data_IF_484816458822
#
_entry.id   IF_484816458822
#
_cell.length_a   1.000
_cell.length_b   1.000
_cell.length_c   1.000
_cell.angle_alpha   90.00
_cell.angle_beta   90.00
_cell.angle_gamma   90.00
#
_symmetry.space_group_name_H-M   'P 1'
#
loop_
_entity.id
_entity.type
_entity.pdbx_description
1 polymer ?
#
# COMPACT_ATOMS: atom_id res chain seq x y z
N UNK A 1 -9.03 -84.94 -6.59
CA UNK A 1 -8.59 -84.45 -5.84
C UNK A 1 -7.22 -83.72 -5.74
N UNK A 2 -8.14 -82.43 -5.24
CA UNK A 2 -7.40 -81.03 -4.45
C UNK A 2 -6.25 -80.77 -6.28
N UNK A 3 -6.57 -79.64 -6.17
CA UNK A 3 -6.48 -78.19 -5.93
C UNK A 3 -5.05 -77.73 -5.58
N UNK A 4 -4.28 -76.86 -6.40
CA UNK A 4 -4.28 -75.36 -6.16
C UNK A 4 -3.21 -74.86 -6.94
N UNK A 5 -3.36 -74.70 -8.15
CA UNK A 5 -2.34 -73.71 -8.63
C UNK A 5 -2.30 -72.23 -8.14
N UNK A 6 -1.36 -71.94 -7.56
CA UNK A 6 -0.37 -71.02 -6.21
C UNK A 6 -0.21 -69.76 -7.76
N UNK A 7 -0.81 -69.66 -8.68
CA UNK A 7 -1.08 -68.08 -9.93
C UNK A 7 -0.58 -66.83 -8.52
N UNK A 8 0.66 -67.13 -7.68
CA UNK A 8 0.91 -65.75 -7.21
C UNK A 8 0.87 -64.89 -7.89
N UNK A 9 -0.38 -63.81 -8.12
CA UNK A 9 -0.61 -62.44 -8.57
C UNK A 9 0.58 -61.80 -8.25
N UNK A 10 1.53 -61.67 -9.50
CA UNK A 10 2.78 -60.53 -9.34
C UNK A 10 2.16 -59.08 -9.07
N UNK A 11 2.46 -58.48 -8.19
CA UNK A 11 2.00 -56.88 -8.42
C UNK A 11 2.51 -56.64 -9.41
N UNK A 12 1.13 -55.71 -9.91
CA UNK A 12 0.95 -55.20 -10.96
C UNK A 12 1.92 -53.61 -10.80
N UNK A 13 3.25 -53.99 -10.95
CA UNK A 13 4.18 -53.21 -10.40
C UNK A 13 4.31 -51.41 -10.95
N UNK A 14 3.42 -51.31 -12.07
CA UNK A 14 2.99 -49.84 -12.61
C UNK A 14 2.10 -49.15 -11.70
N UNK A 15 1.06 -49.81 -10.75
CA UNK A 15 0.36 -49.08 -10.02
C UNK A 15 0.83 -48.76 -8.41
N UNK A 16 1.94 -49.59 -7.73
CA UNK A 16 3.00 -49.02 -7.07
C UNK A 16 3.57 -48.12 -7.12
N UNK A 17 4.48 -47.88 -8.34
CA UNK A 17 5.93 -46.77 -8.81
C UNK A 17 4.95 -45.70 -8.88
N UNK A 18 3.63 -45.69 -9.48
CA UNK A 18 2.64 -44.70 -9.70
C UNK A 18 2.03 -43.90 -8.55
N UNK A 19 1.91 -44.43 -7.41
CA UNK A 19 1.21 -44.26 -6.13
C UNK A 19 2.46 -43.67 -5.39
N UNK A 20 3.71 -44.56 -5.44
CA UNK A 20 4.74 -43.48 -5.51
C UNK A 20 5.11 -42.08 -5.40
N UNK A 21 5.24 -41.74 -6.63
CA UNK A 21 5.26 -40.77 -7.05
C UNK A 21 4.44 -39.39 -7.01
N UNK A 22 2.71 -40.41 -7.00
CA UNK A 22 2.11 -38.92 -6.72
C UNK A 22 2.09 -38.43 -5.22
N UNK A 23 2.35 -39.63 -4.16
CA UNK A 23 2.55 -39.76 -2.84
C UNK A 23 3.99 -38.44 -2.45
N UNK A 24 4.88 -38.64 -2.87
CA UNK A 24 5.84 -37.84 -3.34
C UNK A 24 5.71 -36.30 -3.92
N UNK A 25 5.19 -36.03 -4.93
CA UNK A 25 4.42 -34.59 -5.97
C UNK A 25 4.12 -34.34 -4.74
N UNK A 26 2.74 -34.63 -3.75
CA UNK A 26 2.09 -33.99 -3.39
C UNK A 26 2.20 -33.69 -2.26
N UNK A 27 3.16 -34.66 -1.27
CA UNK A 27 4.06 -33.93 -0.09
C UNK A 27 5.17 -32.71 -0.26
N UNK A 28 6.22 -32.89 -1.54
CA UNK A 28 6.69 -31.50 -1.75
C UNK A 28 5.38 -30.50 -1.93
N UNK A 29 4.35 -30.37 -2.56
CA UNK A 29 3.41 -29.54 -2.87
C UNK A 29 2.70 -29.13 -1.67
N UNK A 30 2.56 -30.18 -0.92
CA UNK A 30 1.68 -29.81 0.12
C UNK A 30 2.98 -28.34 0.84
N UNK A 31 4.06 -28.55 1.51
CA UNK A 31 5.41 -27.79 1.68
C UNK A 31 5.50 -26.17 0.89
N UNK A 32 4.86 -26.25 -0.29
CA UNK A 32 4.94 -25.48 -0.90
C UNK A 32 4.07 -24.55 -0.65
N UNK A 33 2.46 -25.16 -0.97
CA UNK A 33 1.56 -23.99 -0.93
C UNK A 33 1.16 -23.59 0.88
N UNK A 34 1.83 -24.21 1.73
CA UNK A 34 2.17 -23.40 3.05
C UNK A 34 3.47 -22.97 3.12
N UNK A 35 4.11 -22.91 2.58
CA UNK A 35 4.88 -21.81 2.35
C UNK A 35 4.48 -20.61 1.28
N UNK A 36 3.70 -20.49 0.36
CA UNK A 36 3.67 -19.51 -0.62
C UNK A 36 1.81 -18.89 0.31
N UNK A 37 1.49 -19.50 1.25
CA UNK A 37 0.34 -19.17 1.62
C UNK A 37 0.78 -18.12 3.07
N UNK A 38 2.10 -18.94 3.74
CA UNK A 38 2.37 -17.79 4.89
C UNK A 38 3.08 -16.79 4.28
N UNK A 39 3.98 -17.23 3.33
CA UNK A 39 4.50 -15.46 2.35
C UNK A 39 3.39 -14.44 1.93
N UNK A 40 2.09 -15.23 1.50
CA UNK A 40 1.11 -14.23 1.22
C UNK A 40 0.42 -13.57 2.27
N UNK A 41 0.39 -14.36 3.61
CA UNK A 41 -0.34 -13.23 4.72
C UNK A 41 1.15 -12.75 5.36
N UNK A 42 2.02 -12.90 5.03
CA UNK A 42 3.27 -11.83 5.84
C UNK A 42 3.26 -10.58 4.58
N UNK A 43 2.99 -10.40 3.20
CA UNK A 43 2.49 -9.61 2.32
C UNK A 43 1.69 -8.57 3.10
N UNK A 44 0.74 -9.61 3.01
CA UNK A 44 -0.63 -8.87 3.28
C UNK A 44 -0.56 -7.95 4.68
N UNK A 45 0.59 -8.60 5.59
CA UNK A 45 0.51 -7.63 6.98
C UNK A 45 1.43 -6.04 6.63
N UNK A 46 2.79 -6.45 5.78
CA UNK A 46 3.12 -5.44 5.38
C UNK A 46 2.41 -4.19 4.55
N UNK A 47 1.39 -5.10 3.58
CA UNK A 47 0.22 -4.08 2.87
C UNK A 47 -0.13 -2.94 3.92
N UNK A 48 -1.12 -4.19 5.28
CA UNK A 48 -2.18 -3.27 5.92
C UNK A 48 -1.27 -2.15 6.74
N UNK A 49 0.07 -2.58 7.03
CA UNK A 49 0.78 -1.65 8.14
C UNK A 49 0.95 -0.32 7.29
N UNK A 50 1.18 -0.51 6.44
CA UNK A 50 1.84 0.49 5.24
C UNK A 50 0.55 1.47 4.65
N UNK A 51 -0.76 0.85 4.64
CA UNK A 51 -1.63 1.54 3.95
C UNK A 51 -2.61 2.23 5.84
N UNK A 52 -2.05 1.56 6.72
CA UNK A 52 -2.55 2.38 8.22
C UNK A 52 -1.56 3.35 8.28
N UNK A 53 -0.01 3.49 8.11
CA UNK A 53 0.59 4.72 8.02
C UNK A 53 -0.03 6.05 6.85
N UNK A 54 -0.01 5.01 5.84
CA UNK A 54 -0.30 6.30 4.75
C UNK A 54 -1.93 7.16 5.26
N UNK A 55 -2.72 5.96 5.88
CA UNK A 55 -4.29 6.95 6.66
C UNK A 55 -3.97 7.62 7.27
N UNK A 56 -3.21 7.29 8.58
CA UNK A 56 -2.67 8.22 9.49
C UNK A 56 -1.59 9.39 9.14
N UNK A 57 -1.52 9.07 8.25
CA UNK A 57 -0.65 10.81 7.33
C UNK A 57 -1.46 11.53 6.64
N UNK A 58 -2.83 11.22 6.43
CA UNK A 58 -3.55 11.70 5.35
C UNK A 58 -4.73 12.49 6.87
N UNK A 59 -4.80 11.98 7.78
CA UNK A 59 -5.17 12.25 8.92
C UNK A 59 -4.62 13.68 8.98
N UNK A 60 -3.35 13.61 9.57
CA UNK A 60 -2.32 14.55 9.70
C UNK A 60 -2.10 15.33 8.80
N UNK A 61 -2.55 15.45 7.67
CA UNK A 61 -2.72 16.31 6.90
C UNK A 61 -4.08 16.89 6.66
N UNK A 62 -5.38 15.91 6.96
CA UNK A 62 -6.37 17.43 6.93
C UNK A 62 -6.71 17.86 8.46
N UNK A 63 -5.30 17.66 9.46
CA UNK A 63 -5.30 18.50 10.44
C UNK A 63 -4.44 19.32 10.43
N UNK A 64 -3.52 19.49 9.72
CA UNK A 64 -2.71 20.67 9.43
C UNK A 64 -3.25 21.44 8.80
N UNK A 65 -4.23 21.31 7.39
CA UNK A 65 -4.98 22.15 6.73
C UNK A 65 -5.86 22.58 7.51
N UNK A 66 -6.55 22.25 8.18
CA UNK A 66 -7.35 22.42 9.02
C UNK A 66 -7.11 24.18 9.40
N UNK A 67 -5.46 23.52 10.42
CA UNK A 67 -4.58 24.53 10.88
C UNK A 67 -4.68 25.72 10.28
N UNK A 68 -4.04 25.51 9.43
CA UNK A 68 -3.56 26.75 8.10
C UNK A 68 -4.97 27.35 7.73
N UNK A 69 -6.21 26.85 7.37
CA UNK A 69 -7.11 27.61 6.72
C UNK A 69 -7.92 28.30 8.18
N UNK A 70 -7.86 27.82 9.21
CA UNK A 70 -8.10 28.36 10.76
C UNK A 70 -7.46 29.94 10.79
N UNK A 71 -6.12 29.59 10.94
CA UNK A 71 -5.08 30.97 10.92
C UNK A 71 -5.52 31.93 9.63
N UNK A 72 -5.31 31.78 8.61
CA UNK A 72 -5.74 32.38 7.49
C UNK A 72 -6.81 33.06 7.40
N UNK A 73 -8.25 32.25 7.69
CA UNK A 73 -9.53 32.90 8.43
C UNK A 73 -9.13 33.87 9.53
N UNK A 74 -8.96 33.73 10.78
CA UNK A 74 -8.54 34.80 11.44
C UNK A 74 -7.32 35.75 11.09
N UNK A 75 -6.21 35.84 10.20
CA UNK A 75 -5.22 36.29 9.73
C UNK A 75 -6.12 37.50 8.72
N UNK A 76 -6.68 37.19 7.50
CA UNK A 76 -7.63 37.47 6.78
C UNK A 76 -8.61 38.50 7.41
N UNK A 77 -8.91 38.27 8.70
CA UNK A 77 -10.62 39.26 9.73
C UNK A 77 -9.37 40.04 10.31
N UNK A 78 -8.56 40.00 10.78
CA UNK A 78 -7.89 40.69 11.43
C UNK A 78 -7.21 41.85 10.33
N UNK A 79 -6.73 41.83 9.38
CA UNK A 79 -6.77 42.49 7.98
C UNK A 79 -7.44 43.54 7.94
N UNK A 80 -8.75 42.86 7.02
CA UNK A 80 -10.06 43.61 6.98
C UNK A 80 -10.02 44.93 8.41
N UNK A 81 -10.23 44.44 9.34
CA UNK A 81 -10.53 45.08 10.38
C UNK A 81 -9.74 46.54 10.30
N UNK A 82 -8.17 46.17 10.15
CA UNK A 82 -7.20 47.07 9.82
C UNK A 82 -7.08 47.87 8.67
N UNK A 83 -7.69 47.56 7.68
CA UNK A 83 -8.07 48.52 6.53
C UNK A 83 -9.58 49.01 6.46
N UNK A 84 -10.09 48.56 7.16
CA UNK A 84 -11.48 49.41 7.68
C UNK A 84 -10.95 50.53 8.77
N UNK A 85 -10.50 50.46 9.83
CA UNK A 85 -9.55 51.10 10.59
C UNK A 85 -8.76 52.59 10.18
N UNK A 86 -8.47 51.97 9.18
CA UNK A 86 -7.04 52.75 7.78
C UNK A 86 -8.17 53.65 7.11
N UNK A 87 -9.31 53.34 6.34
CA UNK A 87 -9.95 54.24 5.43
C UNK A 87 -11.13 54.84 6.56
N UNK A 88 -11.61 54.53 7.75
CA UNK A 88 -12.00 55.05 8.49
C UNK A 88 -10.99 56.71 9.67
N UNK A 89 -10.05 56.66 8.86
CA UNK A 89 -9.18 57.37 9.35
C UNK A 89 -8.84 57.11 11.08
N UNK A 90 -9.06 56.32 11.52
CA UNK A 90 -8.98 55.78 13.12
C UNK A 90 -7.17 55.22 13.19
N UNK A 91 -6.25 55.73 13.25
CA UNK A 91 -4.91 55.56 13.33
C UNK A 91 -4.76 54.71 14.35
N UNK A 92 -5.42 55.61 15.57
CA UNK A 92 -4.73 54.54 16.57
C UNK A 92 -5.41 53.21 16.80
N UNK A 93 -6.46 52.86 16.05
CA UNK A 93 -7.10 51.50 15.76
C UNK A 93 -6.00 50.79 14.94
N UNK A 94 -6.02 51.24 13.68
CA UNK A 94 -4.82 50.91 13.28
C UNK A 94 -3.71 50.48 13.28
N UNK A 95 -3.16 51.52 14.16
CA UNK A 95 -1.76 51.15 14.95
C UNK A 95 -1.51 49.87 16.07
N UNK A 96 -2.81 49.90 16.58
CA UNK A 96 -2.85 48.80 17.77
C UNK A 96 -3.10 47.85 17.15
N UNK A 97 -4.05 47.24 15.85
CA UNK A 97 -4.11 46.10 15.42
C UNK A 97 -2.67 45.77 14.77
N UNK A 98 -2.29 46.61 14.00
CA UNK A 98 -1.12 45.70 13.62
C UNK A 98 0.17 45.74 14.37
N UNK A 99 0.31 46.05 15.56
CA UNK A 99 0.95 46.04 16.47
C UNK A 99 0.96 44.18 17.36
N UNK A 100 -0.42 43.38 17.06
CA UNK A 100 -1.35 42.72 17.21
C UNK A 100 -0.90 41.56 16.84
N UNK A 101 -0.66 41.89 15.44
CA UNK A 101 -1.09 40.87 14.36
C UNK A 101 -0.07 39.74 14.83
N UNK A 102 -0.67 38.64 14.28
CA UNK A 102 0.09 37.26 14.81
C UNK A 102 1.14 36.88 13.57
N UNK A 103 2.12 36.20 13.75
CA UNK A 103 3.02 35.49 12.68
C UNK A 103 2.20 34.72 11.96
N UNK A 104 2.16 34.11 10.49
CA UNK A 104 3.24 34.82 9.43
C UNK A 104 2.45 36.18 9.35
N UNK A 105 1.81 37.08 9.32
CA UNK A 105 0.95 37.83 9.15
C UNK A 105 1.80 39.41 9.50
N UNK A 106 2.15 39.22 10.96
CA UNK A 106 3.01 40.82 10.92
C UNK A 106 4.11 40.86 10.06
N UNK A 107 4.80 39.73 10.25
CA UNK A 107 6.30 40.24 9.43
C UNK A 107 6.33 40.24 7.70
N UNK A 108 5.10 39.85 7.39
CA UNK A 108 4.52 40.26 5.76
C UNK A 108 3.84 41.09 5.49
N UNK A 109 3.55 41.70 6.93
CA UNK A 109 2.71 42.92 6.84
C UNK A 109 3.59 44.20 6.59
N UNK A 110 4.91 43.95 7.70
CA UNK A 110 5.70 44.45 7.56
C UNK A 110 6.55 45.29 6.66
N UNK A 111 6.78 43.96 5.73
CA UNK A 111 7.33 44.30 4.58
C UNK A 111 6.50 44.83 3.65
N UNK A 112 5.05 44.09 3.50
CA UNK A 112 4.33 44.41 2.38
C UNK A 112 4.34 45.81 2.24
N UNK A 113 4.25 46.75 3.38
CA UNK A 113 4.37 48.38 3.24
C UNK A 113 5.08 48.64 2.82
N UNK A 114 6.59 48.77 3.36
CA UNK A 114 7.97 48.68 2.65
C UNK A 114 8.30 49.03 1.27
N UNK A 115 7.02 48.19 0.64
CA UNK A 115 6.73 48.56 -0.83
C UNK A 115 6.08 49.32 -1.17
N UNK A 116 5.21 50.11 -0.18
CA UNK A 116 4.06 51.68 -0.51
C UNK A 116 3.11 50.58 -1.70
N UNK A 117 2.40 49.40 -0.81
CA UNK A 117 1.48 49.31 -2.24
C UNK A 117 0.14 50.18 -2.35
N UNK A 118 -0.08 51.15 -1.69
CA UNK A 118 -0.84 52.39 -2.36
C UNK A 118 -0.80 52.99 -3.53
N UNK A 119 0.82 53.01 -3.60
CA UNK A 119 1.41 54.04 -4.89
C UNK A 119 2.10 53.46 -5.81
N UNK A 120 2.59 51.87 -5.37
CA UNK A 120 3.25 50.96 -6.18
C UNK A 120 2.52 50.32 -6.49
N UNK A 121 2.46 49.93 -7.86
CA UNK A 121 1.26 49.52 -9.02
C UNK A 121 1.98 47.75 -9.24
N UNK A 122 3.32 47.93 -8.74
CA UNK A 122 4.23 46.41 -8.91
C UNK A 122 4.14 45.82 -7.62
N UNK A 123 3.58 46.34 -6.65
CA UNK A 123 3.84 45.59 -5.27
C UNK A 123 2.45 44.29 -4.96
N UNK A 124 3.07 43.53 -4.85
CA UNK A 124 1.71 42.70 -4.22
C UNK A 124 0.58 43.10 -3.56
N UNK A 125 -0.50 42.51 -3.77
CA UNK A 125 -2.42 43.11 -3.49
C UNK A 125 -2.23 43.20 -2.17
N UNK A 126 -1.61 41.84 -1.66
CA UNK A 126 -1.82 41.92 -0.23
C UNK A 126 -0.66 41.61 0.38
N UNK A 127 -0.82 41.53 1.95
CA UNK A 127 0.32 40.58 3.10
C UNK A 127 0.32 39.30 2.57
N UNK A 128 -1.25 38.55 2.41
CA UNK A 128 -1.45 37.41 2.00
C UNK A 128 -0.35 36.72 0.72
N UNK A 129 0.04 37.77 -0.31
CA UNK A 129 1.01 37.52 -1.31
C UNK A 129 2.40 37.29 -1.57
N UNK A 130 2.89 37.83 -0.09
CA UNK A 130 4.12 38.52 0.30
C UNK A 130 4.79 36.58 0.10
N UNK A 131 6.37 36.77 0.03
CA UNK A 131 7.10 35.71 0.14
C UNK A 131 7.23 35.25 1.48
N UNK A 132 6.96 36.07 2.41
CA UNK A 132 7.18 36.34 3.89
C UNK A 132 5.96 35.76 4.65
N UNK A 133 4.64 35.86 3.96
CA UNK A 133 3.47 34.54 4.24
C UNK A 133 3.94 33.16 4.48
N UNK A 134 4.18 32.68 5.08
CA UNK A 134 4.90 31.04 5.05
C UNK A 134 3.64 30.53 6.28
N UNK A 135 2.65 30.04 6.08
CA UNK A 135 2.11 28.94 7.22
C UNK A 135 2.99 27.57 7.42
N UNK A 136 3.50 27.42 9.00
CA UNK A 136 4.16 26.02 9.21
C UNK A 136 3.09 25.00 9.03
N UNK A 137 1.78 25.53 9.26
CA UNK A 137 0.45 24.15 9.47
C UNK A 137 0.64 24.05 7.96
N UNK A 138 0.48 24.95 6.82
CA UNK A 138 0.36 24.76 5.47
C UNK A 138 1.54 23.70 4.59
N UNK A 139 2.89 23.75 5.07
CA UNK A 139 3.70 23.16 4.46
C UNK A 139 3.89 21.62 5.33
N UNK A 140 3.61 21.60 6.56
CA UNK A 140 3.49 20.51 7.32
C UNK A 140 2.10 19.25 6.51
N UNK A 141 1.06 19.99 6.31
CA UNK A 141 0.17 19.49 5.16
C UNK A 141 0.99 18.33 4.31
N UNK A 142 1.52 19.61 3.39
CA UNK A 142 2.30 18.73 2.01
C UNK A 142 3.02 17.94 2.64
N UNK A 143 3.66 17.94 3.48
CA UNK A 143 4.36 17.07 4.16
C UNK A 143 3.86 15.74 4.46
N UNK A 144 2.69 15.54 5.08
CA UNK A 144 2.23 14.70 5.36
C UNK A 144 1.13 13.87 4.20
N UNK A 145 0.75 14.81 3.34
CA UNK A 145 -0.07 14.22 1.94
C UNK A 145 1.41 13.22 1.14
N UNK A 146 2.30 14.26 1.09
CA UNK A 146 3.59 13.35 0.44
C UNK A 146 3.63 12.06 1.01
N UNK A 147 3.69 12.30 2.52
CA UNK A 147 4.46 10.91 2.87
C UNK A 147 2.95 9.75 2.89
N UNK A 148 1.50 10.41 2.58
CA UNK A 148 0.48 9.21 2.61
C UNK A 148 0.69 8.93 1.23
N UNK A 149 1.07 9.23 0.44
CA UNK A 149 1.56 8.87 -1.06
C UNK A 149 2.66 7.76 -1.52
N UNK A 150 3.92 8.27 -0.35
CA UNK A 150 4.39 7.23 -0.36
C UNK A 150 4.56 5.97 0.17
N UNK A 151 3.90 5.88 1.49
CA UNK A 151 2.85 4.82 2.12
C UNK A 151 2.12 4.26 1.31
N UNK A 152 0.85 4.67 0.38
CA UNK A 152 -0.13 4.25 -0.40
C UNK A 152 0.96 3.21 -1.74
N UNK A 153 2.03 3.98 -1.99
CA UNK A 153 2.88 3.00 -3.14
C UNK A 153 3.50 2.18 -2.36
N UNK A 154 3.72 1.80 -1.19
CA UNK A 154 4.62 0.90 -0.63
C UNK A 154 3.89 -0.43 -0.24
N UNK A 155 2.54 0.18 -0.05
CA UNK A 155 1.59 -0.96 0.35
C UNK A 155 0.44 -1.47 -0.75
N UNK A 156 0.58 -0.85 -1.91
CA UNK A 156 0.29 -1.55 -3.56
C UNK A 156 1.14 -2.54 -3.87
N UNK A 157 2.52 -2.19 -3.91
CA UNK A 157 3.67 -3.08 -3.67
C UNK A 157 3.94 -4.10 -3.49
N UNK A 158 3.80 -4.40 -2.19
CA UNK A 158 3.46 -5.61 -0.70
C UNK A 158 2.32 -6.04 -0.86
N UNK A 159 1.16 -5.32 -1.72
CA UNK A 159 -0.65 -6.11 -1.94
C UNK A 159 -0.02 -7.14 -3.44
N UNK A 160 0.92 -6.73 -4.05
CA UNK A 160 1.28 -7.55 -5.46
C UNK A 160 1.88 -8.76 -5.59
N UNK A 161 2.49 -8.57 -4.28
CA UNK A 161 3.16 -9.60 -3.66
C UNK A 161 2.79 -10.68 -3.11
N UNK A 162 1.90 -9.83 -2.19
CA UNK A 162 0.70 -10.82 -1.34
C UNK A 162 -0.04 -11.76 -2.25
N UNK A 163 -0.60 -11.02 -3.76
CA UNK A 163 -1.51 -12.12 -4.60
C UNK A 163 -1.00 -12.46 -5.68
N UNK A 164 0.32 -12.36 -5.97
CA UNK A 164 1.89 -13.35 -6.61
C UNK A 164 0.90 -14.95 -5.33
N UNK A 165 1.95 -14.80 -3.95
CA UNK A 165 1.82 -15.82 -3.62
C UNK A 165 0.53 -16.65 -3.77
N UNK A 166 -0.85 -15.82 -3.52
CA UNK A 166 -2.10 -16.73 -3.06
C UNK A 166 -1.85 -17.35 -4.82
N UNK A 167 -1.79 -16.71 -5.87
CA UNK A 167 -2.01 -17.04 -7.10
C UNK A 167 -1.20 -18.26 -7.15
N UNK A 168 -0.28 -18.51 -6.64
CA UNK A 168 0.65 -20.03 -6.36
C UNK A 168 -0.09 -20.71 -5.39
N UNK A 169 -0.12 -20.40 -4.38
CA UNK A 169 -1.03 -21.43 -3.53
C UNK A 169 -2.35 -21.94 -4.43
N UNK A 170 -2.78 -21.28 -5.12
CA UNK A 170 -3.88 -22.00 -5.96
C UNK A 170 -3.24 -22.73 -7.02
N UNK A 171 -2.15 -22.68 -7.51
CA UNK A 171 -1.51 -23.20 -8.51
C UNK A 171 -1.15 -24.86 -7.82
N UNK A 172 -0.62 -24.73 -6.39
CA UNK A 172 0.17 -26.05 -5.72
C UNK A 172 -0.95 -26.87 -5.54
N UNK A 173 -2.50 -26.12 -4.58
CA UNK A 173 -3.98 -26.76 -4.49
C UNK A 173 -4.06 -27.71 -5.61
N UNK A 174 -4.47 -26.90 -7.18
CA UNK A 174 -4.38 -27.82 -8.12
C UNK A 174 -4.14 -28.75 -8.63
N UNK A 175 -2.62 -29.17 -8.37
CA UNK A 175 -1.60 -29.96 -8.41
C UNK A 175 -1.55 -31.09 -7.26
N UNK A 176 -1.76 -30.55 -5.95
CA UNK A 176 -2.85 -31.66 -4.97
C UNK A 176 -3.79 -32.35 -5.27
N UNK A 177 -4.76 -31.14 -5.68
CA UNK A 177 -5.92 -32.01 -6.17
C UNK A 177 -5.68 -33.38 -7.46
N UNK A 178 -5.19 -33.12 -8.25
CA UNK A 178 -4.60 -33.72 -9.46
C UNK A 178 -3.82 -35.01 -9.05
N UNK A 179 -2.92 -34.59 -7.76
CA UNK A 179 -2.30 -35.74 -7.58
C UNK A 179 -3.53 -36.86 -6.90
N UNK A 180 -4.06 -36.55 -5.91
CA UNK A 180 -4.91 -37.07 -4.99
C UNK A 180 -6.12 -37.97 -5.84
N UNK A 181 -6.54 -37.16 -6.75
CA UNK A 181 -7.49 -38.08 -8.18
C UNK A 181 -6.73 -38.89 -8.84
N UNK A 182 -5.56 -38.90 -9.08
CA UNK A 182 -4.74 -39.67 -9.88
C UNK A 182 -4.79 -41.60 -9.47
N UNK A 183 -4.86 -41.16 -8.18
CA UNK A 183 -4.65 -42.54 -7.44
C UNK A 183 -6.09 -43.54 -7.59
N UNK A 184 -7.01 -42.57 -7.33
CA UNK A 184 -8.25 -43.07 -7.52
C UNK A 184 -8.82 -43.55 -8.97
N UNK A 185 -8.12 -43.66 -9.85
CA UNK A 185 -8.64 -43.72 -11.64
C UNK A 185 -7.77 -45.27 -11.80
N UNK A 186 -9.07 -46.19 -12.14
CA UNK A 186 -9.22 -47.01 -12.46
C UNK A 186 -7.89 -47.81 -13.73
N UNK A 187 -8.40 -46.61 -14.59
CA UNK A 187 -7.49 -47.19 -15.98
C UNK A 187 -6.30 -46.38 -16.40
N UNK A 188 -4.58 -47.16 -16.06
CA UNK A 188 -3.74 -46.79 -16.07
C UNK A 188 -3.59 -45.22 -16.42
N UNK A 189 -4.09 -45.42 -17.63
CA UNK A 189 -3.37 -43.92 -19.42
C UNK A 189 -4.01 -43.04 -18.43
N UNK A 190 -5.11 -42.86 -17.51
CA UNK A 190 -6.16 -41.77 -17.67
C UNK A 190 -5.07 -41.41 -16.20
N UNK A 191 -4.93 -41.96 -15.26
CA UNK A 191 -3.74 -41.38 -13.75
C UNK A 191 -2.37 -40.98 -14.28
N UNK A 192 -1.84 -41.72 -15.07
CA UNK A 192 -0.72 -40.93 -16.03
C UNK A 192 -0.68 -39.51 -16.38
N UNK A 193 -2.19 -39.18 -17.19
CA UNK A 193 -1.97 -38.29 -17.76
C UNK A 193 -2.30 -37.34 -16.86
N UNK A 194 -3.12 -37.72 -15.33
CA UNK A 194 -3.15 -36.53 -14.22
C UNK A 194 -1.76 -36.21 -13.45
N UNK A 195 -1.32 -37.26 -13.45
CA UNK A 195 0.27 -37.01 -12.69
C UNK A 195 1.20 -36.21 -13.60
N UNK A 196 1.27 -36.79 -15.11
CA UNK A 196 2.05 -35.44 -16.07
C UNK A 196 1.08 -33.74 -15.87
N UNK A 197 0.07 -33.67 -16.14
CA UNK A 197 -0.65 -32.43 -15.88
C UNK A 197 -0.08 -31.84 -14.39
N UNK A 198 0.11 -32.58 -13.56
CA UNK A 198 0.50 -32.02 -12.02
C UNK A 198 1.73 -31.48 -11.80
N UNK A 199 2.34 -32.50 -12.49
CA UNK A 199 4.04 -32.25 -12.88
C UNK A 199 4.40 -30.98 -13.56
N UNK A 200 3.92 -30.83 -15.18
CA UNK A 200 3.81 -29.88 -15.68
C UNK A 200 3.71 -28.43 -14.91
N UNK A 201 1.69 -28.16 -14.29
CA UNK A 201 1.70 -26.94 -13.08
C UNK A 201 2.77 -26.78 -12.48
N UNK A 202 3.23 -28.13 -11.51
CA UNK A 202 4.28 -27.78 -10.38
C UNK A 202 5.34 -27.50 -10.69
N UNK A 203 6.21 -28.04 -11.53
CA UNK A 203 7.40 -26.94 -12.37
C UNK A 203 7.47 -25.86 -12.65
N UNK A 204 6.38 -25.72 -13.13
CA UNK A 204 5.79 -24.11 -14.01
C UNK A 204 5.22 -23.24 -12.41
N UNK A 205 4.79 -23.19 -11.59
CA UNK A 205 4.40 -23.00 -10.54
C UNK A 205 5.75 -23.12 -9.70
N UNK A 206 6.77 -23.71 -9.33
CA UNK A 206 7.82 -23.68 -8.48
C UNK A 206 8.87 -22.87 -8.95
N UNK A 207 9.21 -22.94 -10.64
CA UNK A 207 10.31 -22.35 -10.87
C UNK A 207 9.49 -20.47 -11.40
N UNK A 208 8.65 -20.36 -10.99
CA UNK A 208 8.21 -18.78 -10.67
C UNK A 208 8.32 -18.58 -9.41
N UNK A 209 8.02 -19.43 -8.37
CA UNK A 209 8.41 -19.38 -7.09
C UNK A 209 9.27 -19.05 -6.48
N UNK A 210 10.59 -19.66 -7.00
CA UNK A 210 12.02 -18.98 -7.09
C UNK A 210 12.17 -17.65 -7.04
N UNK A 211 11.60 -17.49 -8.45
CA UNK A 211 11.74 -15.53 -8.68
C UNK A 211 10.81 -14.83 -7.74
N UNK A 212 10.42 -15.11 -6.83
CA UNK A 212 9.68 -14.14 -6.29
C UNK A 212 9.95 -14.16 -4.47
N UNK A 213 9.78 -12.04 -4.14
CA UNK A 213 10.84 -11.79 -2.91
C UNK A 213 10.16 -12.20 -1.65
N UNK A 214 10.89 -12.59 -0.76
CA UNK A 214 10.71 -13.14 0.33
C UNK A 214 10.64 -11.94 1.78
N UNK A 215 9.85 -12.21 2.27
CA UNK A 215 9.72 -11.62 3.41
C UNK A 215 10.21 -12.49 4.84
N UNK A 216 11.24 -12.37 5.43
CA UNK A 216 11.78 -13.10 6.40
C UNK A 216 11.18 -12.25 7.83
#
# INVERSE_FOLDING_TARGET
MSESSLSRALPDSSGDWRELVAVILMSVTTVLTAWTAFQASKWSGDMSISFNQASAARVDAGRYEGEANRQGTIQVSLYIGWVQAQSSGDTKLADYMRANFPEPLASAMSAWLELEPLTNLSAPKTPFEMPEYVQLSRGQAVEAVSLAQIKTEKALESNKHSDNYTVLTILFATVLFFGAVSGRVRRTLSGWILIGTAAVIFIGASSILVTFPKLF
#
